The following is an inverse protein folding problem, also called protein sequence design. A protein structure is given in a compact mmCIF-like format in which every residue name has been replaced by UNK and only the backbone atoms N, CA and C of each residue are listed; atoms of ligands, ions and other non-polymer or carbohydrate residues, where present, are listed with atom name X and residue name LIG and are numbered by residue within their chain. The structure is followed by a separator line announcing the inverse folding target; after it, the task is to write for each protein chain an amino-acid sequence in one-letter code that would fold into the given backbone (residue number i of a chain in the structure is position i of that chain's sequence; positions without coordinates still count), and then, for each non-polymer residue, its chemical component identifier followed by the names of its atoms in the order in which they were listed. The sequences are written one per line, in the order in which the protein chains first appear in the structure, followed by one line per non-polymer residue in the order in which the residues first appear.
data_IF_997298124545
#
_entry.id   IF_997298124545
#
_cell.length_a   1.000
_cell.length_b   1.000
_cell.length_c   1.000
_cell.angle_alpha   90.00
_cell.angle_beta   90.00
_cell.angle_gamma   90.00
#
_symmetry.space_group_name_H-M   'P 1'
#
loop_
_entity.id
_entity.type
_entity.pdbx_description
1 polymer ?
#
# COMPACT_ATOMS: atom_id res chain seq x y z
N UNK A 1 27.91 8.78 -4.75
CA UNK A 1 26.87 8.25 -3.75
C UNK A 1 25.58 9.20 -3.84
N UNK A 2 26.09 10.54 -4.04
CA UNK A 2 24.70 12.00 -4.41
C UNK A 2 23.77 11.52 -5.18
N UNK A 3 24.09 10.94 -6.44
CA UNK A 3 23.07 11.03 -7.72
C UNK A 3 21.52 10.37 -7.25
N UNK A 4 22.23 8.97 -6.74
CA UNK A 4 21.10 8.07 -6.70
C UNK A 4 20.38 8.26 -5.52
N UNK A 5 20.98 9.07 -4.39
CA UNK A 5 20.39 9.07 -3.27
C UNK A 5 19.05 10.32 -3.75
N UNK A 6 19.65 11.26 -3.82
CA UNK A 6 18.58 12.20 -4.43
C UNK A 6 17.82 12.24 -5.62
N UNK A 7 17.77 10.87 -6.67
CA UNK A 7 16.50 10.49 -7.34
C UNK A 7 15.68 9.75 -6.03
N UNK A 8 16.17 8.98 -5.46
CA UNK A 8 15.40 7.89 -4.48
C UNK A 8 14.77 8.70 -3.43
N UNK A 9 14.96 9.67 -2.83
CA UNK A 9 14.72 10.41 -1.95
C UNK A 9 13.37 11.39 -2.44
N UNK A 10 13.37 12.10 -3.57
CA UNK A 10 12.17 12.54 -4.82
C UNK A 10 11.41 11.90 -5.02
N UNK A 11 11.60 10.52 -5.40
CA UNK A 11 10.60 9.24 -5.48
C UNK A 11 10.00 9.36 -4.18
N UNK A 12 10.84 8.77 -3.38
CA UNK A 12 9.91 8.50 -1.86
C UNK A 12 9.08 9.57 -1.47
N UNK A 13 9.48 11.08 -1.28
CA UNK A 13 8.28 12.36 -0.82
C UNK A 13 7.35 11.36 -2.08
N UNK A 14 7.31 11.85 -3.66
CA UNK A 14 5.79 11.52 -3.99
C UNK A 14 5.24 10.66 -3.85
N UNK A 15 5.40 9.70 -3.39
CA UNK A 15 4.68 8.39 -2.63
C UNK A 15 4.12 8.85 -1.77
N UNK A 16 5.05 9.42 -0.43
CA UNK A 16 4.14 10.30 0.83
C UNK A 16 2.83 11.11 0.28
N UNK A 17 3.52 11.82 -1.02
CA UNK A 17 2.29 13.07 -1.01
C UNK A 17 0.93 12.06 -1.94
N UNK A 18 1.15 11.03 -2.82
CA UNK A 18 0.38 10.44 -3.18
C UNK A 18 -0.61 9.64 -1.91
N UNK A 19 0.20 9.09 -0.79
CA UNK A 19 0.16 8.52 0.44
C UNK A 19 -1.35 9.55 1.32
N UNK A 20 -0.47 10.72 1.61
CA UNK A 20 -1.92 12.04 2.36
C UNK A 20 -2.54 11.92 1.20
N UNK A 21 -2.56 12.24 -0.13
CA UNK A 21 -3.82 12.85 -1.03
C UNK A 21 -4.75 11.20 -1.23
N UNK A 22 -4.31 9.80 -1.12
CA UNK A 22 -4.95 8.64 -0.85
C UNK A 22 -5.92 8.95 0.64
N UNK A 23 -5.10 9.38 1.60
CA UNK A 23 -6.04 9.07 3.13
C UNK A 23 -7.26 10.36 2.79
N UNK A 24 -7.03 11.37 2.96
CA UNK A 24 -8.03 12.63 1.91
C UNK A 24 -9.01 12.30 1.14
N UNK A 25 -9.15 11.58 0.55
CA UNK A 25 -9.64 10.21 -0.45
C UNK A 25 -11.10 9.60 0.09
N UNK A 26 -10.94 9.73 1.45
CA UNK A 26 -12.07 9.33 2.26
C UNK A 26 -13.19 10.47 2.58
N UNK A 27 -12.96 11.47 2.45
CA UNK A 27 -13.75 12.72 1.88
C UNK A 27 -15.10 12.40 1.00
N UNK A 28 -16.00 11.95 1.24
CA UNK A 28 -16.98 11.75 -0.20
C UNK A 28 -17.07 13.07 -0.80
N UNK A 29 -17.13 14.06 -1.07
CA UNK A 29 -17.28 15.09 -1.58
C UNK A 29 -15.94 15.33 -2.69
N UNK A 30 -14.42 15.46 -2.26
CA UNK A 30 -13.47 15.97 -2.41
C UNK A 30 -12.34 14.72 -3.51
N UNK A 31 -13.12 13.22 -2.14
CA UNK A 31 -12.56 12.40 -2.58
C UNK A 31 -12.23 11.89 -3.85
N UNK A 32 -13.11 11.51 -4.55
CA UNK A 32 -12.81 11.14 -5.88
C UNK A 32 -11.79 11.40 -6.70
N UNK A 33 -11.53 13.10 -6.73
CA UNK A 33 -10.09 13.46 -7.45
C UNK A 33 -8.93 13.52 -6.97
N UNK A 34 -9.29 13.14 -5.63
CA UNK A 34 -7.80 12.92 -4.47
C UNK A 34 -7.22 11.80 -4.65
N UNK A 35 -8.22 10.84 -4.89
CA UNK A 35 -8.20 8.92 -5.15
C UNK A 35 -7.58 9.38 -6.11
N UNK A 36 -8.12 9.86 -7.23
CA UNK A 36 -7.68 9.72 -9.06
C UNK A 36 -5.68 10.75 -8.68
N UNK A 37 -5.75 11.57 -8.31
CA UNK A 37 -4.53 12.16 -7.86
C UNK A 37 -3.67 11.71 -7.08
N UNK A 38 -3.91 11.13 -6.20
CA UNK A 38 -2.91 9.92 -5.63
C UNK A 38 -3.09 8.89 -6.00
N UNK A 39 -3.58 8.13 -7.59
CA UNK A 39 -3.02 7.07 -7.77
C UNK A 39 -2.09 7.69 -8.91
N UNK A 40 -2.39 8.59 -9.59
CA UNK A 40 -1.07 9.56 -10.75
C UNK A 40 0.13 9.61 -10.09
N UNK A 41 -0.17 10.12 -9.29
CA UNK A 41 1.48 10.04 -8.06
C UNK A 41 1.85 9.58 -7.24
N UNK A 42 1.19 8.25 -7.22
CA UNK A 42 1.89 6.76 -6.35
C UNK A 42 2.35 5.95 -7.66
N UNK A 43 1.84 5.95 -8.46
CA UNK A 43 2.16 5.52 -10.05
C UNK A 43 3.70 5.93 -10.74
N UNK A 44 3.51 7.66 -10.75
CA UNK A 44 5.11 8.16 -11.27
C UNK A 44 5.84 8.02 -9.85
N UNK A 45 5.93 8.29 -8.98
CA UNK A 45 6.56 8.08 -7.48
C UNK A 45 7.08 6.89 -7.83
N UNK A 46 7.04 6.01 -7.84
CA UNK A 46 7.24 4.10 -8.31
C UNK A 46 8.07 4.15 -9.24
N UNK A 47 7.38 4.45 -10.39
CA UNK A 47 7.94 4.74 -11.92
C UNK A 47 9.51 5.71 -11.53
N UNK A 48 9.82 6.39 -11.06
CA UNK A 48 10.86 6.97 -10.63
C UNK A 48 11.80 6.14 -9.71
N UNK A 49 11.21 5.42 -9.06
CA UNK A 49 11.90 4.60 -7.90
C UNK A 49 12.58 3.37 -8.23
N UNK A 50 11.94 2.75 -9.56
CA UNK A 50 11.66 1.71 -10.89
C UNK A 50 13.21 1.77 -11.24
N UNK A 51 13.93 3.15 -11.44
CA UNK A 51 15.09 3.00 -11.81
C UNK A 51 15.87 3.00 -10.84
N UNK A 52 15.76 2.99 -9.55
CA UNK A 52 16.93 2.83 -8.28
C UNK A 52 16.88 1.62 -7.80
N UNK A 53 16.26 0.57 -8.29
CA UNK A 53 16.06 -0.62 -7.20
C UNK A 53 15.10 -1.85 -7.93
N UNK A 54 15.40 -2.64 -7.97
CA UNK A 54 14.89 -4.30 -8.95
C UNK A 54 13.17 -3.97 -8.20
N UNK A 55 13.10 -4.28 -6.74
CA UNK A 55 12.10 -4.29 -6.05
C UNK A 55 11.30 -3.69 -5.98
N UNK A 56 11.58 -2.14 -6.52
CA UNK A 56 10.82 -0.99 -6.55
C UNK A 56 10.05 -1.49 -8.59
N UNK A 57 11.04 -1.98 -9.58
CA UNK A 57 10.49 -2.37 -10.74
C UNK A 57 9.52 -3.09 -10.27
N UNK A 58 9.31 -4.17 -9.24
CA UNK A 58 8.38 -5.15 -9.16
C UNK A 58 7.39 -4.98 -8.48
N UNK A 59 7.16 -3.65 -7.23
CA UNK A 59 5.82 -3.29 -6.89
C UNK A 59 5.44 -2.33 -8.47
N UNK A 60 5.81 -1.77 -9.03
CA UNK A 60 5.82 -0.97 -9.84
C UNK A 60 4.87 -1.96 -11.23
N UNK A 61 5.25 -3.21 -11.26
CA UNK A 61 4.05 -4.37 -11.86
C UNK A 61 3.17 -4.69 -11.00
N UNK A 62 3.50 -4.68 -9.80
CA UNK A 62 2.14 -5.73 -9.07
C UNK A 62 1.45 -4.37 -8.78
N UNK A 63 1.70 -3.02 -9.02
CA UNK A 63 0.73 -2.14 -8.91
C UNK A 63 -0.10 -1.97 -10.01
N UNK A 64 0.24 -1.84 -11.53
CA UNK A 64 -0.25 -2.27 -12.48
C UNK A 64 -1.06 -3.40 -12.57
N UNK A 65 -0.25 -4.45 -12.07
CA UNK A 65 -1.14 -5.70 -12.21
C UNK A 65 -2.67 -5.50 -11.41
N UNK A 66 -2.49 -4.87 -9.87
CA UNK A 66 -3.59 -4.44 -9.12
C UNK A 66 -4.39 -3.62 -9.95
N UNK A 67 -4.54 -2.36 -10.28
CA UNK A 67 -4.86 -1.55 -11.69
C UNK A 67 -5.47 -2.47 -12.74
N UNK A 68 -5.52 -3.20 -13.29
CA UNK A 68 -6.14 -4.11 -14.20
C UNK A 68 -6.94 -5.11 -13.67
N UNK A 69 -6.68 -5.63 -12.33
CA UNK A 69 -7.40 -6.74 -12.04
C UNK A 69 -8.57 -5.79 -11.27
N UNK A 70 -8.30 -4.55 -10.75
CA UNK A 70 -9.56 -3.70 -10.09
C UNK A 70 -10.35 -3.63 -11.39
N UNK A 71 -9.85 -3.19 -12.90
CA UNK A 71 -10.90 -2.50 -13.81
C UNK A 71 -11.58 -3.86 -14.38
N UNK A 72 -11.12 -5.28 -14.35
CA UNK A 72 -11.36 -6.11 -15.08
C UNK A 72 -12.85 -6.81 -13.87
N UNK A 73 -12.03 -6.51 -12.32
CA UNK A 73 -13.14 -6.80 -11.56
C UNK A 73 -14.55 -5.70 -11.73
N UNK A 74 -14.70 -4.50 -12.26
CA UNK A 74 -15.49 -4.02 -12.59
C UNK A 74 -16.92 -4.20 -13.49
N UNK A 75 -16.35 -5.02 -14.14
CA UNK A 75 -17.15 -5.73 -15.16
C UNK A 75 -17.85 -7.45 -14.47
N UNK A 76 -17.00 -7.95 -13.27
CA UNK A 76 -17.19 -9.26 -12.94
C UNK A 76 -17.74 -9.39 -11.38
N UNK A 77 -18.62 -8.00 -11.17
CA UNK A 77 -19.11 -7.46 -10.10
C UNK A 77 -20.47 -8.32 -8.83
N UNK A 78 -20.44 -9.63 -9.62
CA UNK A 78 -21.72 -10.72 -9.72
C UNK A 78 -21.21 -11.72 -9.11
N UNK A 79 -21.22 -12.50 -8.28
CA UNK A 79 -20.90 -13.93 -7.74
C UNK A 79 -19.80 -14.47 -7.51
N UNK A 80 -19.02 -15.60 -7.51
CA UNK A 80 -18.08 -16.10 -6.86
C UNK A 80 -17.28 -15.47 -7.69
N UNK A 81 -17.31 -15.26 -8.66
CA UNK A 81 -15.69 -14.49 -9.31
C UNK A 81 -15.50 -13.28 -8.62
N UNK A 82 -16.28 -12.58 -7.98
CA UNK A 82 -15.71 -10.94 -7.25
C UNK A 82 -15.56 -11.68 -6.36
N UNK A 83 -15.79 -12.77 -5.07
CA UNK A 83 -15.20 -12.89 -3.91
C UNK A 83 -13.55 -13.39 -4.29
N UNK A 84 -13.53 -14.11 -5.29
CA UNK A 84 -12.42 -14.40 -5.41
C UNK A 84 -10.94 -13.56 -5.90
N UNK A 85 -11.64 -12.41 -6.76
CA UNK A 85 -10.95 -11.19 -7.05
C UNK A 85 -10.73 -10.34 -5.81
N UNK A 86 -11.77 -10.11 -4.99
CA UNK A 86 -11.70 -9.30 -3.50
C UNK A 86 -10.07 -9.58 -2.87
N UNK A 87 -10.27 -11.06 -2.73
CA UNK A 87 -9.05 -11.37 -2.51
C UNK A 87 -7.46 -11.53 -3.38
N UNK A 88 -7.60 -11.47 -4.51
CA UNK A 88 -6.40 -11.35 -5.13
C UNK A 88 -6.14 -9.91 -4.67
N UNK A 89 -7.46 -8.98 -5.09
CA UNK A 89 -6.71 -7.27 -4.65
C UNK A 89 -6.69 -7.29 -3.52
N UNK A 90 -7.02 -7.62 -2.29
CA UNK A 90 -6.51 -7.68 -1.19
C UNK A 90 -4.59 -8.21 -1.19
N UNK A 91 -4.35 -9.46 -1.71
CA UNK A 91 -2.98 -10.30 -1.33
C UNK A 91 -2.08 -9.13 -2.18
N UNK A 92 -2.35 -8.44 -3.76
CA UNK A 92 -1.84 -7.46 -4.35
C UNK A 92 -1.50 -6.47 -3.44
N UNK A 93 -2.38 -5.50 -2.99
CA UNK A 93 -2.27 -4.51 -2.19
C UNK A 93 -1.05 -4.26 -0.95
N UNK A 94 -1.39 -5.71 -0.38
CA UNK A 94 -0.67 -5.82 0.87
C UNK A 94 0.76 -6.25 -0.14
N UNK A 95 1.06 -7.29 -1.08
CA UNK A 95 2.23 -7.12 -2.19
C UNK A 95 3.19 -5.33 -2.50
N UNK A 96 2.36 -4.69 -2.79
CA UNK A 96 2.52 -3.24 -3.42
C UNK A 96 3.43 -2.66 -2.29
N UNK A 97 2.29 -2.35 -1.02
CA UNK A 97 2.97 -2.08 -0.18
C UNK A 97 4.17 -2.40 0.71
N UNK A 98 4.12 -3.91 0.63
CA UNK A 98 5.54 -4.90 1.18
C UNK A 98 6.52 -4.53 0.31
N UNK A 99 6.40 -4.83 -0.81
CA UNK A 99 7.37 -4.55 -1.68
C UNK A 99 8.07 -3.34 -1.87
N UNK A 100 7.28 -2.15 -1.58
CA UNK A 100 8.03 -0.76 -1.38
C UNK A 100 8.68 -0.64 0.03
N UNK A 101 8.27 -1.10 0.93
CA UNK A 101 8.74 -1.30 2.22
C UNK A 101 10.46 -2.03 2.24
N UNK A 102 10.23 -2.92 1.65
CA UNK A 102 11.35 -3.31 1.47
C UNK A 102 12.20 -3.03 0.70
N UNK A 103 11.82 -2.74 -0.42
CA UNK A 103 12.68 -1.91 -1.51
C UNK A 103 13.13 -0.33 -0.92
N UNK A 104 12.38 0.27 0.15
CA UNK A 104 13.05 1.61 0.68
C UNK A 104 13.48 1.24 2.27
N UNK A 105 13.50 0.51 2.35
CA UNK A 105 14.70 -0.49 3.84
C UNK A 105 15.68 -1.18 3.21
N UNK A 106 15.87 -1.94 2.16
CA UNK A 106 16.68 -1.81 1.39
C UNK A 106 17.99 -0.70 1.09
N UNK A 107 17.47 0.42 0.24
CA UNK A 107 18.27 1.41 0.09
C UNK A 107 18.91 2.30 1.37
N UNK A 108 17.88 2.46 2.69
CA UNK A 108 18.59 3.06 3.77
C UNK A 108 19.47 2.01 4.73
N UNK A 109 19.33 0.45 4.14
CA UNK A 109 20.34 -0.76 4.54
C UNK A 109 21.67 0.12 4.72
N UNK A 110 22.35 0.43 6.01
CA UNK A 110 23.68 1.10 5.95
C UNK A 110 23.65 2.53 6.52
N UNK A 111 22.48 3.35 6.39
CA UNK A 111 22.43 4.33 7.17
C UNK A 111 21.48 4.35 8.02
N UNK A 112 20.38 3.76 8.26
CA UNK A 112 19.48 3.77 9.23
C UNK A 112 18.57 2.97 9.60
N UNK A 113 19.58 2.10 10.76
CA UNK A 113 18.83 0.81 11.09
C UNK A 113 17.29 0.36 11.47
N UNK A 114 17.33 2.06 12.42
CA UNK A 114 16.34 2.08 13.08
C UNK A 114 14.71 2.07 12.20
N UNK A 115 14.78 2.84 11.08
CA UNK A 115 13.96 2.70 10.15
C UNK A 115 13.69 1.58 9.33
N UNK A 116 14.73 0.81 8.86
CA UNK A 116 14.87 -0.73 8.49
C UNK A 116 14.12 -1.66 9.40
N UNK A 117 13.83 -1.70 10.83
CA UNK A 117 13.20 -1.89 12.04
C UNK A 117 11.81 -1.80 11.82
N UNK A 118 11.02 -0.33 11.70
CA UNK A 118 10.35 -0.07 11.32
C UNK A 118 9.55 -0.13 10.35
N UNK A 119 9.63 -0.28 9.14
CA UNK A 119 9.87 -1.54 7.49
C UNK A 119 8.84 -2.47 8.19
N UNK A 120 10.16 -3.27 9.04
CA UNK A 120 9.35 -4.23 9.36
C UNK A 120 8.27 -4.95 10.08
N UNK A 121 7.72 -3.85 10.63
CA UNK A 121 6.81 -3.72 12.39
C UNK A 121 5.17 -3.18 10.91
N UNK A 122 5.50 -2.34 10.24
CA UNK A 122 4.47 -1.99 8.73
C UNK A 122 4.25 -3.44 8.40
N UNK A 123 5.22 -3.77 7.78
CA UNK A 123 5.04 -5.00 6.80
C UNK A 123 4.38 -6.27 7.99
N UNK A 124 4.36 -6.38 8.91
CA UNK A 124 3.61 -7.67 9.66
C UNK A 124 2.21 -6.81 9.69
N UNK A 125 2.30 -5.79 10.86
CA UNK A 125 0.97 -5.40 10.72
C UNK A 125 -0.13 -5.33 9.30
N UNK A 126 0.07 -4.79 8.36
CA UNK A 126 -0.39 -5.13 6.95
C UNK A 126 -0.80 -6.65 6.97
N UNK A 127 0.12 -7.58 7.04
CA UNK A 127 0.20 -8.74 6.83
C UNK A 127 -0.96 -9.33 8.07
N UNK A 128 -0.86 -8.92 8.89
CA UNK A 128 -2.41 -9.32 10.09
C UNK A 128 -3.60 -8.83 9.53
N UNK A 129 -3.30 -7.57 9.39
CA UNK A 129 -5.15 -7.22 8.71
C UNK A 129 -5.01 -7.88 7.20
N UNK A 130 -4.09 -8.21 6.22
CA UNK A 130 -4.62 -9.14 4.89
C UNK A 130 -5.07 -10.14 5.67
N UNK A 131 -4.33 -10.99 6.46
CA UNK A 131 -5.24 -12.13 6.80
C UNK A 131 -6.04 -12.25 7.29
N UNK A 132 -6.35 -11.33 8.38
CA UNK A 132 -7.95 -11.14 8.98
C UNK A 132 -9.08 -10.60 8.10
N UNK A 133 -8.81 -9.87 6.98
CA UNK A 133 -9.52 -9.73 5.97
C UNK A 133 -10.02 -10.74 4.93
N UNK A 134 -8.97 -11.53 4.35
CA UNK A 134 -8.92 -12.94 4.05
C UNK A 134 -9.88 -14.00 4.36
N UNK A 135 -9.64 -13.83 5.75
CA UNK A 135 -10.33 -14.69 6.50
C UNK A 135 -11.83 -14.16 6.54
N UNK A 136 -12.18 -13.44 6.98
CA UNK A 136 -13.36 -12.68 7.14
C UNK A 136 -14.33 -12.80 5.32
N UNK A 137 -13.72 -12.40 4.50
CA UNK A 137 -14.01 -12.49 3.02
C UNK A 137 -14.36 -13.80 2.75
N UNK A 138 -13.47 -14.89 3.07
CA UNK A 138 -13.92 -16.76 3.36
C UNK A 138 -15.42 -16.82 4.21
N UNK A 139 -15.59 -16.14 5.46
CA UNK A 139 -16.48 -16.04 6.12
C UNK A 139 -17.87 -15.42 5.97
N UNK A 140 -17.85 -14.71 4.88
CA UNK A 140 -19.01 -13.78 4.33
C UNK A 140 -20.01 -15.50 3.43
N UNK A 141 -19.20 -16.30 3.13
CA UNK A 141 -19.78 -17.40 2.49
C UNK A 141 -20.57 -18.52 3.16
N UNK A 142 -20.56 -17.95 4.41
CA UNK A 142 -21.37 -18.57 5.46
C UNK A 142 -22.17 -17.69 6.30
N UNK A 143 -23.72 -17.31 6.52
CA UNK A 143 -24.49 -16.25 6.65
C UNK A 143 -24.65 -16.10 7.55
N UNK A 144 -24.30 -17.09 8.80
CA UNK A 144 -24.79 -16.85 9.85
C UNK A 144 -23.31 -16.43 10.77
N UNK A 145 -22.71 -16.09 10.29
CA UNK A 145 -21.52 -15.31 10.82
C UNK A 145 -20.87 -13.99 10.50
N UNK A 146 -22.10 -13.02 9.63
CA UNK A 146 -22.09 -12.00 8.55
C UNK A 146 -21.59 -10.49 9.92
N UNK A 147 -21.88 -10.57 10.81
CA UNK A 147 -22.71 -9.78 11.91
C UNK A 147 -21.38 -9.83 12.88
N UNK A 148 -20.62 -10.95 13.36
CA UNK A 148 -19.17 -10.70 13.54
C UNK A 148 -18.12 -10.34 12.38
N UNK A 149 -18.51 -10.70 11.52
CA UNK A 149 -17.59 -10.17 10.10
C UNK A 149 -17.12 -8.63 9.86
N UNK A 150 -18.70 -7.83 10.29
CA UNK A 150 -18.84 -6.97 10.41
C UNK A 150 -18.08 -5.71 11.47
N UNK A 151 -17.89 -6.57 12.71
CA UNK A 151 -17.09 -6.05 14.04
C UNK A 151 -15.77 -6.29 13.72
N UNK A 152 -15.32 -7.13 13.07
CA UNK A 152 -13.93 -7.15 12.83
C UNK A 152 -13.37 -6.61 11.60
N UNK A 153 -14.05 -6.14 10.64
CA UNK A 153 -13.99 -5.13 9.60
C UNK A 153 -13.51 -3.83 10.19
N UNK A 154 -14.68 -3.41 11.00
CA UNK A 154 -14.44 -2.04 11.88
C UNK A 154 -13.03 -2.12 12.84
N UNK A 155 -12.91 -2.96 13.19
CA UNK A 155 -11.22 -3.20 14.11
C UNK A 155 -10.42 -2.84 13.22
N UNK A 156 -10.12 -3.40 11.93
CA UNK A 156 -9.38 -3.80 10.89
C UNK A 156 -9.08 -2.14 10.67
N UNK A 157 -10.06 -1.71 10.19
CA UNK A 157 -10.44 -0.58 9.59
C UNK A 157 -9.76 0.54 10.47
N UNK A 158 -9.21 0.56 11.41
CA UNK A 158 -8.83 1.35 12.91
C UNK A 158 -7.06 1.01 12.87
N UNK A 159 -6.97 -0.27 12.62
CA UNK A 159 -6.03 -0.69 12.65
C UNK A 159 -4.85 -0.71 11.22
N UNK A 160 -5.14 -0.30 10.21
CA UNK A 160 -5.37 -0.09 8.61
C UNK A 160 -4.90 1.14 8.96
N UNK A 161 -5.99 2.10 9.33
CA UNK A 161 -5.46 3.53 9.68
C UNK A 161 -4.28 4.24 10.40
N UNK A 162 -3.77 3.24 11.80
CA UNK A 162 -2.66 3.05 12.32
C UNK A 162 -1.70 2.60 11.58
N UNK A 163 -1.61 2.10 10.87
CA UNK A 163 -0.82 1.21 10.20
C UNK A 163 -0.22 2.45 8.60
N UNK A 164 -1.39 3.11 8.02
CA UNK A 164 -0.82 3.69 7.19
C UNK A 164 -0.17 4.96 7.53
N UNK A 165 -0.95 5.57 9.11
CA UNK A 165 -0.05 6.98 9.80
C UNK A 165 1.30 6.39 10.33
N UNK A 166 1.50 5.52 10.69
CA UNK A 166 3.04 4.78 10.86
C UNK A 166 4.17 4.38 9.54
N UNK A 167 3.34 4.10 8.12
CA UNK A 167 3.80 4.05 6.82
C UNK A 167 4.10 5.60 6.61
N UNK A 168 3.18 6.51 6.61
CA UNK A 168 3.58 7.94 6.20
C UNK A 168 4.87 8.01 6.95
N UNK A 169 4.91 8.30 8.03
CA UNK A 169 5.96 8.67 9.16
C UNK A 169 7.19 8.12 8.81
N UNK A 170 7.38 6.65 8.32
CA UNK A 170 8.43 6.01 7.69
C UNK A 170 9.19 6.51 6.03
N UNK A 171 8.21 7.10 5.45
CA UNK A 171 8.27 7.35 4.18
C UNK A 171 8.99 9.06 4.27
N UNK A 172 8.51 9.87 5.35
CA UNK A 172 8.95 11.02 5.30
C UNK A 172 10.25 10.97 6.24
N UNK A 173 10.97 10.89 7.48
CA UNK A 173 11.85 10.19 7.69
C UNK A 173 13.06 9.60 6.62
N UNK A 174 12.38 8.56 5.85
CA UNK A 174 13.23 7.85 5.02
C UNK A 174 13.70 8.94 3.53
N UNK A 175 12.84 9.75 3.60
CA UNK A 175 13.13 11.26 2.40
C UNK A 175 13.82 12.09 2.97
N UNK A 176 14.06 12.19 4.17
CA UNK A 176 14.51 13.08 5.03
C UNK A 176 15.99 13.04 4.97
N UNK A 177 16.35 11.41 5.09
CA UNK A 177 17.41 10.83 5.39
C UNK A 177 17.98 10.88 3.98
N UNK A 178 17.64 10.21 2.89
CA UNK A 178 17.83 10.20 1.73
C UNK A 178 18.40 11.69 0.86
N UNK A 179 17.87 12.76 1.03
CA UNK A 179 18.19 14.02 0.93
C UNK A 179 19.09 14.64 1.44
N UNK A 180 19.88 14.37 2.60
CA UNK A 180 21.15 14.96 3.09
C UNK A 180 22.02 14.12 2.30
#
# INVERSE_FOLDING_TARGET
MGSIGGKAGNGIYYLFIGQILGLLGFIPILGIVAVLASFIICLYAIYILSGVSEDYKTAFFITIINLAVNIIGMFFNHGIISGMLSMANTILSFLSVFYICKATAGILWGVDQTLVSRAGLIWKLYGLCMVVMLICELLMYIPIINILASIVTFIIAIIQLVAGILYLMFLWQSQKVLRR
#
